data_IF_373725965728
#
_entry.id   IF_373725965728
#
_cell.length_a   1.000
_cell.length_b   1.000
_cell.length_c   1.000
_cell.angle_alpha   90.00
_cell.angle_beta   90.00
_cell.angle_gamma   90.00
#
_symmetry.space_group_name_H-M   'P 1'
#
loop_
_entity.id
_entity.type
_entity.pdbx_description
1 polymer ?
#
# COMPACT_ATOMS: atom_id res chain seq x y z
N UNK A 1 3.14 -12.21 17.14
CA UNK A 1 2.34 -12.34 15.67
C UNK A 1 2.68 -11.15 14.62
N UNK A 2 3.61 -11.11 13.73
CA UNK A 2 3.79 -10.33 12.74
C UNK A 2 2.84 -9.97 11.87
N UNK A 3 1.90 -9.11 12.04
CA UNK A 3 0.62 -9.32 10.83
C UNK A 3 1.22 -7.89 9.75
N UNK A 4 1.00 -8.81 8.20
CA UNK A 4 1.09 -7.88 7.25
C UNK A 4 -0.38 -8.30 6.70
N UNK A 5 0.06 -6.01 6.45
CA UNK A 5 -1.32 -5.31 5.66
C UNK A 5 -0.86 -4.98 4.59
N UNK A 6 -1.87 -5.33 3.66
CA UNK A 6 -1.87 -4.66 2.26
C UNK A 6 -2.67 -3.92 2.09
N UNK A 7 -2.35 -2.45 2.00
CA UNK A 7 -3.20 -1.22 2.04
C UNK A 7 -3.41 -0.76 0.57
N UNK A 8 -4.10 -0.91 -0.11
CA UNK A 8 -5.22 -0.97 -1.38
C UNK A 8 -6.31 0.37 -1.10
N UNK A 9 -5.52 1.32 -1.59
CA UNK A 9 -6.11 2.65 -1.49
C UNK A 9 -6.60 3.60 -3.15
N UNK A 10 -8.22 3.82 -2.76
CA UNK A 10 -8.68 4.36 -4.22
C UNK A 10 -9.18 5.72 -3.59
N UNK A 11 -8.26 7.09 -3.77
CA UNK A 11 -8.63 8.22 -3.35
C UNK A 11 -9.00 8.69 -4.35
N UNK A 12 -10.57 9.63 -4.26
CA UNK A 12 -10.83 11.02 -5.26
C UNK A 12 -10.36 12.14 -4.12
N UNK A 13 -10.00 13.14 -5.18
CA UNK A 13 -8.92 14.24 -4.45
C UNK A 13 -7.80 14.34 -4.23
N UNK A 14 -6.91 15.01 -4.75
CA UNK A 14 -5.40 15.71 -4.79
C UNK A 14 -4.65 14.91 -6.39
N UNK A 15 -4.07 16.00 -6.20
CA UNK A 15 -3.10 16.01 -7.46
C UNK A 15 -2.41 15.00 -7.16
N UNK A 16 -1.43 14.31 -7.54
CA UNK A 16 -0.10 13.35 -7.25
C UNK A 16 0.34 13.57 -5.95
N UNK A 17 0.68 14.62 -5.24
CA UNK A 17 1.45 14.82 -3.90
C UNK A 17 0.03 14.27 -2.62
N UNK A 18 -0.84 14.73 -2.95
CA UNK A 18 -1.92 14.12 -1.86
C UNK A 18 -1.71 12.35 -1.85
N UNK A 19 -1.91 12.00 -2.51
CA UNK A 19 -1.69 10.22 -2.61
C UNK A 19 -0.17 10.13 -1.36
N UNK A 20 0.69 10.54 -1.71
CA UNK A 20 1.94 10.01 -1.08
C UNK A 20 2.36 10.69 0.37
N UNK A 21 1.82 12.18 0.76
CA UNK A 21 1.59 12.22 1.99
C UNK A 21 0.43 11.25 2.55
N UNK A 22 -0.74 11.06 2.66
CA UNK A 22 -1.47 10.25 3.36
C UNK A 22 -0.83 8.73 3.50
N UNK A 23 -0.34 8.12 2.04
CA UNK A 23 0.51 7.07 2.47
C UNK A 23 1.73 7.65 3.43
N UNK A 24 2.46 8.13 3.28
CA UNK A 24 3.10 8.31 4.60
C UNK A 24 2.99 8.60 5.94
N UNK A 25 1.96 9.30 5.80
CA UNK A 25 0.94 9.40 7.49
C UNK A 25 0.80 8.20 7.79
N UNK A 26 0.00 7.36 6.68
CA UNK A 26 -0.46 5.65 7.15
C UNK A 26 0.96 5.06 7.59
N UNK A 27 1.81 5.04 6.66
CA UNK A 27 2.91 4.20 6.95
C UNK A 27 3.88 4.27 8.17
N UNK A 28 3.73 5.55 8.49
CA UNK A 28 4.41 5.64 9.78
C UNK A 28 3.83 5.16 10.96
N UNK A 29 2.08 5.54 11.08
CA UNK A 29 1.39 4.59 11.91
C UNK A 29 1.44 3.22 12.13
N UNK A 30 1.36 2.95 11.12
CA UNK A 30 1.87 1.29 11.02
C UNK A 30 2.86 0.55 11.32
N UNK A 31 3.76 1.41 11.18
CA UNK A 31 5.28 0.80 11.87
C UNK A 31 5.27 1.05 13.29
N UNK A 32 4.98 2.09 13.75
CA UNK A 32 4.74 2.49 14.98
C UNK A 32 4.22 1.46 15.96
N UNK A 33 2.68 0.72 15.46
CA UNK A 33 2.32 -0.38 16.08
C UNK A 33 2.93 -1.73 15.84
N UNK A 34 3.95 -1.88 14.50
CA UNK A 34 4.81 -3.27 14.56
C UNK A 34 4.50 -3.60 13.54
N UNK A 35 3.82 -3.20 12.13
CA UNK A 35 3.95 -3.80 10.99
C UNK A 35 5.32 -3.36 10.20
N UNK A 36 5.90 -4.24 9.62
CA UNK A 36 6.93 -4.25 7.96
C UNK A 36 6.17 -3.91 7.40
N UNK A 37 6.48 -3.04 6.39
CA UNK A 37 6.17 -2.43 5.34
C UNK A 37 7.30 -3.06 3.73
N UNK A 38 6.93 -3.22 3.03
CA UNK A 38 7.55 -4.18 2.23
C UNK A 38 7.92 -3.01 0.88
N UNK A 39 8.70 -3.08 0.23
CA UNK A 39 9.15 -2.44 -1.13
C UNK A 39 7.92 -2.05 -2.08
N UNK A 40 7.76 -0.30 -2.81
CA UNK A 40 6.49 -0.83 -3.32
C UNK A 40 5.07 -0.83 -2.31
N UNK A 41 5.07 -1.20 -0.95
CA UNK A 41 3.79 -0.83 -0.37
C UNK A 41 2.96 -0.55 -0.56
N UNK A 42 2.47 0.42 -1.35
CA UNK A 42 1.04 1.53 -1.81
C UNK A 42 0.91 1.27 -3.53
N UNK A 43 -0.63 0.91 -3.55
CA UNK A 43 -0.84 1.93 -5.32
C UNK A 43 -2.21 2.17 -5.24
N UNK A 44 -2.09 3.30 -5.99
CA UNK A 44 -3.15 4.32 -5.87
C UNK A 44 -3.75 4.67 -7.39
N UNK A 45 -4.73 5.23 -8.00
CA UNK A 45 -5.13 6.00 -9.05
C UNK A 45 -5.23 7.08 -8.99
N UNK A 46 -4.92 7.84 -9.97
CA UNK A 46 -5.02 9.09 -10.08
C UNK A 46 -5.70 9.58 -11.26
N UNK A 47 -7.26 10.14 -11.26
CA UNK A 47 -8.21 10.22 -12.03
C UNK A 47 -7.56 11.61 -12.77
N UNK A 48 -8.26 11.54 -14.60
CA UNK A 48 -7.48 12.94 -14.87
C UNK A 48 -8.17 14.21 -14.26
N UNK A 49 -7.64 15.17 -13.94
CA UNK A 49 -8.05 16.73 -13.24
C UNK A 49 -9.28 16.86 -14.10
N UNK A 50 -10.22 17.74 -12.86
CA UNK A 50 -11.72 18.28 -13.07
C UNK A 50 -12.30 17.09 -13.97
N UNK A 51 -12.24 16.01 -13.84
CA UNK A 51 -13.30 14.60 -14.77
C UNK A 51 -13.64 14.12 -13.22
N UNK A 52 -15.06 14.27 -13.63
CA UNK A 52 -16.13 13.63 -12.53
C UNK A 52 -16.48 12.29 -12.32
N UNK A 53 -15.14 11.46 -12.74
CA UNK A 53 -15.01 9.99 -12.52
C UNK A 53 -14.85 9.53 -11.68
N UNK A 54 -15.09 8.63 -10.75
CA UNK A 54 -14.50 8.58 -9.11
C UNK A 54 -14.39 6.45 -9.65
N UNK A 55 -12.99 6.51 -9.35
CA UNK A 55 -12.54 4.93 -9.69
C UNK A 55 -13.42 3.69 -9.59
N UNK A 56 -14.66 3.96 -8.21
CA UNK A 56 -15.41 2.90 -8.42
C UNK A 56 -16.71 3.30 -9.75
N UNK A 57 -16.66 4.31 -10.50
CA UNK A 57 -17.27 4.43 -11.63
C UNK A 57 -16.77 3.42 -12.83
N UNK A 58 -15.41 3.04 -12.84
CA UNK A 58 -14.34 2.51 -13.87
C UNK A 58 -15.25 1.46 -13.82
N UNK A 59 -15.39 0.64 -15.58
CA UNK A 59 -16.02 -0.72 -15.87
C UNK A 59 -15.07 -1.51 -15.25
N UNK A 60 -13.83 -1.50 -15.93
CA UNK A 60 -12.90 -1.80 -15.52
C UNK A 60 -11.66 -1.28 -14.74
N UNK A 61 -10.41 -2.32 -13.57
CA UNK A 61 -9.70 -1.37 -13.25
C UNK A 61 -8.33 -1.50 -14.44
N UNK A 62 -7.71 -0.26 -14.00
CA UNK A 62 -6.70 0.11 -15.33
C UNK A 62 -5.60 -0.52 -15.00
N UNK A 63 -5.01 -1.29 -16.47
CA UNK A 63 -3.72 -2.08 -15.79
C UNK A 63 -2.73 -1.88 -15.21
N UNK A 64 -1.98 -0.72 -15.32
CA UNK A 64 -1.28 -0.17 -14.11
C UNK A 64 -1.52 -0.02 -12.67
N UNK A 65 -2.65 -0.07 -12.73
CA UNK A 65 -3.27 0.10 -11.31
C UNK A 65 -3.28 -1.42 -10.82
N UNK A 66 -3.80 -2.16 -11.41
CA UNK A 66 -3.61 -3.85 -11.61
C UNK A 66 -2.04 -4.38 -11.44
N UNK A 67 -1.55 -3.86 -12.29
CA UNK A 67 0.55 -4.63 -12.53
C UNK A 67 0.87 -3.93 -11.30
N UNK A 68 0.85 -2.62 -10.89
CA UNK A 68 1.55 -2.29 -9.46
C UNK A 68 0.53 -2.92 -8.18
N UNK A 69 -0.59 -3.05 -8.30
CA UNK A 69 -1.05 -4.22 -7.23
C UNK A 69 -0.55 -5.59 -7.22
N UNK A 70 -0.39 -6.25 -8.06
CA UNK A 70 0.27 -7.26 -8.36
C UNK A 70 1.61 -7.41 -8.02
N UNK A 71 2.54 -6.17 -8.28
CA UNK A 71 4.25 -5.92 -7.91
C UNK A 71 3.78 -5.85 -6.03
N UNK A 72 3.11 -4.73 -5.72
CA UNK A 72 2.38 -4.71 -4.49
C UNK A 72 2.48 -6.45 -4.04
N UNK A 73 1.75 -7.16 -4.18
CA UNK A 73 1.41 -8.24 -3.99
C UNK A 73 2.39 -9.62 -3.89
N UNK A 74 3.08 -9.73 -4.80
CA UNK A 74 4.66 -10.09 -4.85
C UNK A 74 5.46 -9.44 -3.63
N UNK A 75 5.93 -8.09 -3.17
CA UNK A 75 6.60 -7.87 -2.51
C UNK A 75 5.83 -8.20 -0.85
N UNK A 76 4.64 -7.80 -0.28
CA UNK A 76 4.25 -8.35 0.92
C UNK A 76 4.55 -9.83 0.89
N UNK A 77 3.72 -10.78 -0.29
CA UNK A 77 4.30 -12.26 0.14
C UNK A 77 5.34 -12.60 0.09
N UNK A 78 6.36 -12.18 0.02
CA UNK A 78 8.19 -12.09 -0.24
C UNK A 78 8.13 -11.43 1.36
N UNK A 79 8.22 -10.70 2.11
CA UNK A 79 8.28 -10.12 3.28
C UNK A 79 7.77 -10.69 4.37
N UNK A 80 6.41 -11.67 4.26
CA UNK A 80 5.95 -12.25 4.75
C UNK A 80 6.50 -13.33 4.96
N UNK A 81 6.65 -14.15 4.38
CA UNK A 81 7.81 -15.19 4.14
C UNK A 81 8.98 -15.31 4.47
N UNK A 82 9.63 -14.02 4.44
CA UNK A 82 10.87 -13.74 5.49
C UNK A 82 10.73 -13.97 7.03
N UNK A 83 10.14 -13.12 6.96
CA UNK A 83 9.69 -12.60 8.35
C UNK A 83 8.83 -14.21 9.68
N UNK A 84 8.38 -14.81 8.76
CA UNK A 84 7.93 -16.28 9.59
C UNK A 84 9.35 -16.86 9.88
N UNK A 85 10.32 -16.41 8.65
CA UNK A 85 11.52 -17.82 8.53
C UNK A 85 12.05 -16.83 9.61
N UNK A 86 12.64 -15.80 9.74
CA UNK A 86 13.31 -15.10 10.81
C UNK A 86 12.97 -13.52 11.38
N UNK A 87 11.91 -14.09 12.04
CA UNK A 87 11.32 -12.95 12.85
C UNK A 87 12.21 -11.48 13.47
N UNK A 88 11.62 -10.79 13.82
CA UNK A 88 12.27 -10.07 14.53
C UNK A 88 12.76 -10.30 15.70
N UNK A 89 14.10 -10.15 16.35
CA UNK A 89 14.51 -10.43 17.65
C UNK A 89 14.03 -9.95 18.59
N UNK A 90 13.36 -10.70 19.71
CA UNK A 90 13.10 -10.66 20.79
C UNK A 90 13.31 -9.08 21.09
N UNK A 91 12.38 -7.97 21.93
CA UNK A 91 13.27 -6.98 22.03
C UNK A 91 12.95 -6.87 23.78
N UNK A 92 13.31 -7.82 24.86
CA UNK A 92 13.31 -8.20 26.16
C UNK A 92 14.83 -7.85 26.24
N UNK A 93 14.88 -6.71 27.23
CA UNK A 93 16.41 -6.49 28.01
C UNK A 93 16.07 -7.20 28.82
#
# INVERSE_FOLDING_TARGET
MSHTVVLRASWRWGNEDGAHHIIAELFQGLNDVGFTIPANASTYWVGEAMQSTDFKDLKQTPEVVQTATAGLTRNCVHLATLLKQAPYPNQDN
#
